data_IF_246779089461
#
_entry.id   IF_246779089461
#
_cell.length_a   1.000
_cell.length_b   1.000
_cell.length_c   1.000
_cell.angle_alpha   90.00
_cell.angle_beta   90.00
_cell.angle_gamma   90.00
#
_symmetry.space_group_name_H-M   'P 1'
#
loop_
_entity.id
_entity.type
_entity.pdbx_description
1 polymer ?
#
# COMPACT_ATOMS: atom_id res chain seq x y z
N UNK A 1 9.09 -11.28 -10.63
CA UNK A 1 9.66 -9.71 -10.22
C UNK A 1 9.27 -8.68 -11.54
N UNK A 2 8.55 -7.93 -11.33
CA UNK A 2 7.85 -6.71 -11.73
C UNK A 2 9.25 -5.85 -12.38
N UNK A 3 9.24 -5.88 -13.17
CA UNK A 3 10.33 -4.60 -13.72
C UNK A 3 9.92 -3.35 -13.11
N UNK A 4 11.16 -2.46 -12.66
CA UNK A 4 10.67 -1.69 -11.85
C UNK A 4 10.45 0.04 -12.53
N UNK A 5 10.91 -0.18 -13.80
CA UNK A 5 10.31 0.84 -14.96
C UNK A 5 9.01 0.67 -15.19
N UNK A 6 8.53 -0.67 -15.36
CA UNK A 6 7.06 -0.84 -15.32
C UNK A 6 5.86 -0.55 -14.26
N UNK A 7 7.03 -0.49 -13.01
CA UNK A 7 5.91 -0.43 -12.03
C UNK A 7 6.06 1.07 -12.05
N UNK A 8 6.89 1.90 -12.20
CA UNK A 8 6.64 3.37 -12.42
C UNK A 8 5.71 3.93 -13.02
N UNK A 9 5.74 3.33 -14.56
CA UNK A 9 4.70 3.61 -15.60
C UNK A 9 3.02 3.45 -14.96
N UNK A 10 2.92 2.34 -14.23
CA UNK A 10 1.70 1.59 -14.06
C UNK A 10 1.05 2.43 -12.60
N UNK A 11 -0.70 2.11 -12.72
CA UNK A 11 -1.17 2.52 -11.25
C UNK A 11 -1.01 1.43 -10.46
N UNK A 12 -0.49 1.87 -8.85
CA UNK A 12 -0.39 1.01 -8.21
C UNK A 12 -1.39 0.96 -6.99
N UNK A 13 -2.33 -0.17 -6.70
CA UNK A 13 -3.65 -0.33 -5.34
C UNK A 13 -2.40 -0.68 -4.35
N UNK A 14 -2.92 -0.30 -2.78
CA UNK A 14 -2.20 -0.41 -2.03
C UNK A 14 -3.54 -0.95 -1.49
N UNK A 15 -3.74 -2.36 -0.53
CA UNK A 15 -4.99 -2.96 -0.42
C UNK A 15 -4.18 -3.27 0.95
N UNK A 16 -4.61 -2.42 2.38
CA UNK A 16 -4.47 -2.87 3.65
C UNK A 16 -5.51 -3.54 3.94
N UNK A 17 -5.30 -4.19 4.89
CA UNK A 17 -6.44 -5.43 6.35
C UNK A 17 -6.12 -5.38 7.26
N UNK A 18 -7.03 -4.70 7.85
CA UNK A 18 -6.58 -4.67 9.51
C UNK A 18 -7.62 -5.82 10.15
N UNK A 19 -7.55 -6.20 10.75
CA UNK A 19 -7.97 -7.23 11.99
C UNK A 19 -8.56 -6.07 13.21
N UNK A 20 -9.47 -5.80 13.87
CA UNK A 20 -9.75 -5.28 14.64
C UNK A 20 -9.22 -6.38 15.81
N UNK A 21 -9.33 -6.20 16.93
CA UNK A 21 -9.45 -7.09 18.09
C UNK A 21 -10.69 -7.97 18.14
N UNK A 22 -11.31 -7.41 18.36
CA UNK A 22 -12.80 -8.29 17.57
C UNK A 22 -13.36 -9.08 16.96
N UNK A 23 -12.49 -9.13 15.95
CA UNK A 23 -12.83 -10.14 14.65
C UNK A 23 -13.45 -9.77 13.27
N UNK A 24 -13.30 -8.35 13.62
CA UNK A 24 -13.63 -8.07 11.98
C UNK A 24 -12.33 -7.60 11.30
N UNK A 25 -12.56 -7.97 9.67
CA UNK A 25 -11.38 -8.16 9.07
C UNK A 25 -12.13 -6.76 8.35
N UNK A 26 -11.19 -5.59 8.78
CA UNK A 26 -11.42 -4.22 7.89
C UNK A 26 -10.75 -4.11 6.12
N UNK A 27 -10.66 -3.85 4.91
CA UNK A 27 -9.99 -3.51 4.35
C UNK A 27 -9.93 -2.11 3.57
N UNK A 28 -9.14 -1.54 3.46
CA UNK A 28 -8.89 -0.49 2.66
C UNK A 28 -8.00 -0.47 1.26
N UNK A 29 -8.40 0.39 0.33
CA UNK A 29 -7.94 0.36 -1.10
C UNK A 29 -7.28 2.27 -1.07
N UNK A 30 -6.09 1.78 -1.60
CA UNK A 30 -5.50 3.05 -1.75
C UNK A 30 -4.90 3.03 -3.06
N UNK A 31 -5.06 4.23 -3.97
CA UNK A 31 -4.69 4.16 -5.41
C UNK A 31 -3.43 5.46 -5.72
N UNK A 32 -2.39 4.92 -6.30
CA UNK A 32 -1.77 5.89 -6.12
C UNK A 32 -0.56 5.76 -7.42
N UNK A 33 0.54 6.08 -7.62
CA UNK A 33 1.41 6.09 -8.60
C UNK A 33 2.78 5.92 -7.86
N UNK A 34 4.08 4.81 -8.33
CA UNK A 34 5.51 4.78 -7.79
C UNK A 34 6.06 5.48 -8.33
N UNK A 35 6.90 6.56 -7.57
CA UNK A 35 7.96 7.08 -7.82
C UNK A 35 9.65 6.95 -7.18
N UNK A 36 10.61 7.54 -8.46
CA UNK A 36 11.58 7.09 -7.90
C UNK A 36 12.39 8.25 -7.60
N UNK A 37 12.83 8.14 -6.68
CA UNK A 37 14.37 8.84 -5.76
C UNK A 37 15.55 8.77 -5.80
N UNK A 38 16.55 8.90 -6.92
CA UNK A 38 17.30 7.70 -6.44
C UNK A 38 17.36 6.57 -6.10
N UNK A 39 17.69 5.80 -5.59
CA UNK A 39 17.70 4.81 -5.55
C UNK A 39 16.20 3.79 -4.59
N UNK A 40 15.84 5.16 -4.33
CA UNK A 40 14.27 4.91 -3.33
C UNK A 40 12.94 4.55 -4.03
N UNK A 41 11.75 3.65 -4.01
CA UNK A 41 10.63 4.21 -4.19
C UNK A 41 9.61 4.32 -3.13
N UNK A 42 9.03 5.49 -3.72
CA UNK A 42 7.74 5.67 -3.24
C UNK A 42 6.76 5.35 -3.77
N UNK A 43 5.48 5.32 -2.33
CA UNK A 43 4.04 5.37 -3.28
C UNK A 43 3.91 6.76 -3.24
N UNK A 44 2.93 7.92 -4.18
CA UNK A 44 2.48 9.06 -4.26
C UNK A 44 0.93 8.49 -3.94
N UNK A 45 0.28 8.51 -3.24
CA UNK A 45 -1.76 8.41 -3.27
C UNK A 45 -2.16 9.56 -4.03
N UNK A 46 -3.19 9.45 -4.37
CA UNK A 46 -4.04 10.26 -4.88
C UNK A 46 -4.79 11.66 -3.57
N UNK A 47 -4.81 10.46 -2.83
CA UNK A 47 -5.07 11.50 -1.13
C UNK A 47 -4.06 12.62 -0.62
N UNK A 48 -2.40 12.79 -1.26
CA UNK A 48 -1.65 13.44 -0.77
C UNK A 48 -0.74 12.66 0.19
N UNK A 49 -1.16 11.20 0.83
CA UNK A 49 -0.29 9.77 1.25
C UNK A 49 1.27 10.19 0.27
N UNK A 50 1.81 9.72 1.04
CA UNK A 50 3.21 9.29 0.48
C UNK A 50 4.46 8.38 1.57
N UNK A 51 4.87 7.65 0.75
CA UNK A 51 5.30 6.77 2.01
C UNK A 51 6.61 5.80 1.23
N UNK A 52 7.33 5.14 1.46
CA UNK A 52 8.46 4.75 0.95
C UNK A 52 8.48 3.11 1.04
N UNK A 53 8.06 2.33 -0.14
CA UNK A 53 7.67 1.04 -0.65
C UNK A 53 9.68 0.18 -0.52
N UNK A 54 9.04 -0.11 1.04
CA UNK A 54 10.88 -0.88 1.52
C UNK A 54 10.72 -2.36 0.30
N UNK A 55 11.99 -2.65 0.05
CA UNK A 55 12.68 -3.67 -0.55
C UNK A 55 11.71 -5.19 -0.58
N UNK A 56 11.77 -5.17 0.41
CA UNK A 56 11.15 -6.70 0.48
C UNK A 56 9.32 -6.57 0.42
N UNK A 57 9.31 -5.52 0.47
CA UNK A 57 7.39 -5.36 -0.22
C UNK A 57 7.14 -5.07 -2.06
N UNK A 58 8.04 -5.01 -2.53
CA UNK A 58 8.64 -5.36 -3.71
C UNK A 58 8.33 -6.63 -4.35
N UNK A 59 8.76 -7.46 -3.64
CA UNK A 59 8.71 -8.83 -4.30
C UNK A 59 7.12 -9.08 -3.69
N UNK A 60 6.06 -8.61 -2.88
CA UNK A 60 5.06 -9.05 -2.58
C UNK A 60 4.27 -8.33 -3.45
N UNK A 61 4.36 -7.13 -4.46
CA UNK A 61 3.21 -6.53 -5.85
C UNK A 61 3.08 -7.61 -6.16
N UNK A 62 1.97 -7.61 -7.01
CA UNK A 62 1.04 -8.48 -7.68
C UNK A 62 0.12 -8.07 -8.64
N UNK A 63 0.19 -8.50 -10.18
CA UNK A 63 -0.96 -7.95 -10.80
C UNK A 63 -2.04 -7.81 -10.37
N UNK A 64 -2.70 -7.20 -10.56
CA UNK A 64 -4.53 -7.01 -10.76
C UNK A 64 -5.49 -7.80 -11.44
N UNK A 65 -5.90 -9.18 -10.89
CA UNK A 65 -6.54 -9.84 -11.75
C UNK A 65 -8.13 -9.16 -12.41
N UNK A 66 -8.34 -9.20 -13.50
CA UNK A 66 -9.47 -8.49 -13.88
C UNK A 66 -11.21 -8.64 -13.23
N UNK A 67 -11.17 -9.79 -12.98
CA UNK A 67 -12.12 -9.66 -11.50
C UNK A 67 -11.99 -9.01 -10.23
N UNK A 68 -10.77 -8.40 -10.08
CA UNK A 68 -10.94 -7.29 -8.82
C UNK A 68 -10.33 -6.12 -9.63
N UNK A 69 -10.19 -6.13 -10.69
CA UNK A 69 -10.39 -4.60 -11.28
C UNK A 69 -10.70 -3.21 -10.72
N UNK A 70 -12.27 -3.78 -10.55
CA UNK A 70 -13.03 -2.52 -10.44
C UNK A 70 -12.78 -2.43 -8.58
N UNK A 71 -12.82 -2.98 -7.89
CA UNK A 71 -12.66 -3.15 -6.17
C UNK A 71 -11.17 -2.00 -6.08
N UNK A 72 -10.11 -2.72 -7.29
CA UNK A 72 -8.51 -1.90 -7.12
C UNK A 72 -8.87 -0.66 -7.49
N UNK A 73 -10.06 0.04 -7.94
CA UNK A 73 -9.90 1.16 -8.45
C UNK A 73 -9.37 1.20 -10.00
N UNK A 74 -9.57 0.26 -10.88
CA UNK A 74 -8.62 -0.42 -12.26
C UNK A 74 -7.21 -0.10 -11.80
N UNK A 75 -6.63 -0.52 -11.09
CA UNK A 75 -5.06 -0.15 -10.84
C UNK A 75 -4.49 -1.28 -11.69
N UNK A 76 -3.24 -1.85 -12.12
CA UNK A 76 -2.66 -2.62 -12.71
C UNK A 76 -2.27 -3.67 -11.94
N UNK A 77 -1.12 -2.97 -10.79
CA UNK A 77 -0.77 -3.52 -9.70
C UNK A 77 -0.76 -3.40 -8.41
N UNK A 78 -1.18 -4.63 -7.42
CA UNK A 78 -1.41 -4.25 -5.71
C UNK A 78 -0.36 -4.73 -5.32
N UNK A 79 -0.45 -4.05 -3.68
CA UNK A 79 0.30 -4.41 -2.75
C UNK A 79 -0.60 -5.05 -1.84
N UNK A 80 -0.39 -6.35 -1.46
CA UNK A 80 -1.53 -6.43 -0.10
C UNK A 80 -0.44 -6.14 0.88
N UNK A 81 -0.99 -5.43 2.17
CA UNK A 81 -0.62 -5.10 3.09
C UNK A 81 -1.54 -5.97 4.54
N UNK A 82 -1.06 -5.67 5.45
CA UNK A 82 -1.86 -6.12 7.13
C UNK A 82 -1.12 -5.10 7.64
N UNK A 83 -2.22 -4.56 8.46
CA UNK A 83 -2.16 -3.95 10.12
C UNK A 83 -2.58 -4.61 11.35
N UNK A 84 -1.46 -4.64 12.09
CA UNK A 84 -1.60 -4.99 13.20
C UNK A 84 -1.69 -3.94 14.64
N UNK A 85 -2.06 -4.77 15.32
CA UNK A 85 -2.50 -4.05 16.89
C UNK A 85 -0.73 -3.64 17.29
N UNK A 86 -0.32 -2.11 17.62
CA UNK A 86 0.37 -1.95 18.26
C UNK A 86 1.50 -2.48 19.27
N UNK A 87 2.80 -2.88 19.19
CA UNK A 87 3.56 -3.30 20.02
C UNK A 87 3.13 -2.88 21.09
N UNK A 88 2.92 -3.70 22.70
CA UNK A 88 3.33 -3.03 23.65
C UNK A 88 4.26 -2.54 23.83
N UNK A 89 4.39 -1.08 24.50
CA UNK A 89 5.36 -0.54 25.27
C UNK A 89 5.96 0.60 23.87
N UNK A 90 5.34 0.54 22.56
CA UNK A 90 5.42 1.50 21.46
C UNK A 90 4.56 2.14 21.52
N UNK A 91 4.55 3.83 20.90
CA UNK A 91 3.56 4.51 20.91
C UNK A 91 3.40 4.93 18.94
N UNK A 92 2.45 5.24 18.66
CA UNK A 92 2.20 5.99 17.16
C UNK A 92 2.99 6.50 16.98
N UNK A 93 3.89 7.25 17.52
CA UNK A 93 4.84 8.10 17.37
C UNK A 93 6.55 7.86 17.12
N UNK A 94 6.86 6.34 17.27
CA UNK A 94 7.68 5.78 17.19
C UNK A 94 7.64 5.10 15.37
N UNK A 95 6.56 5.28 15.02
CA UNK A 95 6.47 4.78 13.26
C UNK A 95 6.40 5.81 12.39
N UNK A 96 6.62 5.24 11.50
CA UNK A 96 6.30 6.63 10.13
C UNK A 96 5.07 7.02 9.68
N UNK A 97 5.09 8.04 9.65
CA UNK A 97 3.72 8.51 9.07
C UNK A 97 3.24 8.20 7.84
N UNK A 98 2.82 7.46 7.46
CA UNK A 98 2.58 7.18 5.88
C UNK A 98 1.51 8.10 5.29
N UNK A 99 0.65 9.60 6.15
CA UNK A 99 0.13 9.88 5.49
C UNK A 99 -1.42 9.52 4.99
N UNK A 100 -1.39 8.33 4.95
CA UNK A 100 -2.71 7.70 4.51
C UNK A 100 -4.08 7.13 5.94
N UNK A 101 -5.35 8.05 5.50
CA UNK A 101 -6.02 7.69 6.35
C UNK A 101 -7.15 6.69 5.86
N UNK A 102 -7.40 5.87 7.06
CA UNK A 102 -8.68 4.79 6.38
C UNK A 102 -10.24 5.69 6.08
N UNK A 103 -10.58 5.23 4.85
CA UNK A 103 -11.59 5.74 4.33
C UNK A 103 -13.10 5.39 5.25
N UNK A 104 -13.24 6.87 5.29
CA UNK A 104 -14.81 6.48 6.35
C UNK A 104 -16.16 5.77 5.75
#
# INVERSE_FOLDING_TARGET
>A
MIPVEELIRSKLALLLWSENGEGEDEAAVFVGKVVRSGERLSFQGQDGASLELEEEWLSRIKPVDAKLADILMNADYFLPLSVGPLPPGLSASDFLRTGLRWPD
#
